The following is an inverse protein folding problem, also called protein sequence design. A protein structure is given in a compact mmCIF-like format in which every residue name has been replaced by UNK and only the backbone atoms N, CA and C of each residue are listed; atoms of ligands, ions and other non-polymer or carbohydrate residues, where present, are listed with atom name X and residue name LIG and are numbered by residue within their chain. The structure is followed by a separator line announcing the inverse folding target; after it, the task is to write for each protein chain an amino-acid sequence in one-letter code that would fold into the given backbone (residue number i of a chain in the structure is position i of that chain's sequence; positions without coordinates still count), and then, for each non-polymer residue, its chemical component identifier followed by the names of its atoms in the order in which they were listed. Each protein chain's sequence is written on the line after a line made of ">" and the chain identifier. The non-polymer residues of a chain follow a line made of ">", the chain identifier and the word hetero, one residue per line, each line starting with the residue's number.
data_IF_110927146661
#
_entry.id   IF_110927146661
#
_cell.length_a   1.000
_cell.length_b   1.000
_cell.length_c   1.000
_cell.angle_alpha   90.00
_cell.angle_beta   90.00
_cell.angle_gamma   90.00
#
_symmetry.space_group_name_H-M   'P 1'
#
loop_
_entity.id
_entity.type
_entity.pdbx_description
1 polymer ?
#
# COMPACT_ATOMS: atom_id res chain seq x y z
N UNK A 1 15.03 4.03 -10.99
CA UNK A 1 14.57 5.23 -11.28
C UNK A 1 13.25 5.07 -11.70
N UNK A 2 12.19 5.60 -11.03
CA UNK A 2 11.80 5.75 -9.60
C UNK A 2 10.43 4.75 -9.59
N UNK A 3 10.44 3.92 -8.39
CA UNK A 3 9.36 3.21 -7.94
C UNK A 3 8.53 4.57 -7.33
N UNK A 4 8.78 5.57 -7.59
CA UNK A 4 7.58 6.78 -6.44
C UNK A 4 6.36 7.30 -7.24
N UNK A 5 5.76 6.26 -8.59
CA UNK A 5 4.72 6.90 -8.99
C UNK A 5 3.54 6.67 -8.64
N UNK A 6 3.47 5.27 -7.34
CA UNK A 6 2.22 5.21 -7.10
C UNK A 6 1.87 6.04 -5.86
N UNK A 7 2.82 6.46 -4.72
CA UNK A 7 2.94 7.13 -3.74
C UNK A 7 1.95 8.83 -4.25
N UNK A 8 2.83 9.10 -5.33
CA UNK A 8 2.12 10.29 -5.87
C UNK A 8 0.65 10.34 -6.49
N UNK A 9 0.43 9.07 -6.51
CA UNK A 9 -1.10 8.93 -7.35
C UNK A 9 -2.13 8.58 -6.07
N UNK A 10 -1.32 7.77 -4.96
CA UNK A 10 -2.26 7.86 -3.50
C UNK A 10 -2.33 9.60 -3.11
N UNK A 11 -1.00 9.81 -2.91
CA UNK A 11 -1.50 12.05 -2.44
C UNK A 11 -2.70 12.36 -3.25
N UNK A 12 -2.42 12.43 -5.07
CA UNK A 12 -3.41 12.94 -5.60
C UNK A 12 -4.79 12.42 -5.32
N UNK A 13 -5.35 11.23 -4.91
CA UNK A 13 -6.60 10.50 -4.34
C UNK A 13 -7.28 11.16 -3.51
N UNK A 14 -6.14 11.21 -2.16
CA UNK A 14 -6.49 11.67 -1.21
C UNK A 14 -6.84 13.33 -1.10
N UNK A 15 -5.73 14.35 -2.16
CA UNK A 15 -6.30 15.69 -2.74
C UNK A 15 -7.63 15.76 -3.32
N UNK A 16 -7.51 15.06 -4.32
CA UNK A 16 -9.47 15.09 -5.37
C UNK A 16 -10.08 15.13 -3.92
N UNK A 17 -10.34 13.48 -2.61
CA UNK A 17 -11.08 13.74 -2.27
C UNK A 17 -11.47 14.40 -1.07
N UNK A 18 -10.09 15.45 -0.55
CA UNK A 18 -10.33 16.14 -0.04
C UNK A 18 -11.18 17.53 -0.07
N UNK A 19 -10.67 17.61 -1.56
CA UNK A 19 -11.04 19.12 -1.88
C UNK A 19 -12.86 18.84 -3.31
N UNK A 20 -13.14 17.11 -3.32
CA UNK A 20 -14.30 17.09 -3.89
C UNK A 20 -14.91 17.74 -4.28
N UNK A 21 -15.49 18.43 -3.34
CA UNK A 21 -16.76 20.05 -3.03
C UNK A 21 -16.59 20.78 -4.67
N UNK A 22 -15.24 21.40 -4.64
CA UNK A 22 -15.04 22.21 -6.07
C UNK A 22 -15.06 21.63 -7.44
N UNK A 23 -15.49 20.41 -7.29
CA UNK A 23 -15.23 19.45 -9.00
C UNK A 23 -16.35 18.85 -9.15
N UNK A 24 -16.98 18.83 -10.39
CA UNK A 24 -18.46 17.99 -10.74
C UNK A 24 -17.61 16.53 -11.06
N UNK A 25 -17.76 16.00 -9.95
CA UNK A 25 -17.20 14.56 -9.79
C UNK A 25 -18.73 13.64 -9.86
N UNK A 26 -19.42 12.60 -10.76
CA UNK A 26 -20.18 11.82 -10.73
C UNK A 26 -20.01 10.90 -9.41
N UNK A 27 -21.16 10.30 -9.33
CA UNK A 27 -21.12 8.93 -8.26
C UNK A 27 -20.19 8.27 -8.45
N UNK A 28 -20.14 7.57 -9.01
CA UNK A 28 -19.38 6.73 -10.03
C UNK A 28 -17.97 6.76 -9.47
N UNK A 29 -17.31 8.20 -9.76
CA UNK A 29 -15.64 8.73 -9.63
C UNK A 29 -15.61 9.24 -8.19
N UNK A 30 -17.10 9.28 -7.69
CA UNK A 30 -16.91 9.47 -6.02
C UNK A 30 -16.08 8.30 -5.57
N UNK A 31 -17.59 7.73 -5.77
CA UNK A 31 -17.60 5.99 -5.09
C UNK A 31 -16.08 5.54 -5.17
N UNK A 32 -15.31 5.79 -6.22
CA UNK A 32 -14.21 5.20 -6.67
C UNK A 32 -13.06 5.92 -6.11
N UNK A 33 -12.87 7.22 -6.30
CA UNK A 33 -11.77 8.15 -5.64
C UNK A 33 -11.89 7.80 -3.79
N UNK A 34 -13.24 7.31 -3.28
CA UNK A 34 -13.79 7.20 -1.79
C UNK A 34 -13.06 5.65 -1.64
N UNK A 35 -13.18 4.73 -2.50
CA UNK A 35 -12.75 3.69 -1.85
C UNK A 35 -11.21 3.74 -1.57
N UNK A 36 -10.49 4.24 -2.66
CA UNK A 36 -9.06 4.09 -2.95
C UNK A 36 -8.42 4.78 -1.62
N UNK A 37 -9.66 5.83 -1.67
CA UNK A 37 -8.93 6.55 -0.43
C UNK A 37 -8.38 6.37 1.10
N UNK A 38 -9.97 5.09 1.45
CA UNK A 38 -9.90 4.30 2.35
C UNK A 38 -9.03 3.19 2.49
N UNK A 39 -8.72 2.46 1.69
CA UNK A 39 -7.68 1.47 1.51
C UNK A 39 -6.11 2.61 1.47
N UNK A 40 -6.15 3.47 0.98
CA UNK A 40 -4.43 4.57 1.28
C UNK A 40 -4.09 4.16 2.60
N UNK A 41 -5.31 5.00 3.45
CA UNK A 41 -5.50 5.13 5.09
C UNK A 41 -5.55 4.02 5.62
N UNK A 42 -6.09 2.97 5.49
CA UNK A 42 -6.48 1.60 6.41
C UNK A 42 -5.09 0.79 5.75
N UNK A 43 -4.52 0.47 4.31
CA UNK A 43 -3.38 -0.25 4.50
C UNK A 43 -2.34 0.16 4.12
N UNK A 44 -1.92 1.54 2.95
CA UNK A 44 -1.23 1.41 2.39
C UNK A 44 -0.13 2.78 3.40
N UNK A 45 -0.81 3.49 3.68
CA UNK A 45 0.19 4.46 4.56
C UNK A 45 1.41 4.08 5.51
N UNK A 46 0.85 2.79 6.01
CA UNK A 46 2.25 2.27 6.75
C UNK A 46 3.11 1.53 6.29
N UNK A 47 2.62 0.81 4.83
CA UNK A 47 3.57 0.39 4.27
C UNK A 47 4.82 1.61 3.77
N UNK A 48 3.69 2.19 3.40
CA UNK A 48 4.58 3.83 2.43
C UNK A 48 5.47 4.28 3.35
N UNK A 49 5.05 4.83 5.17
CA UNK A 49 6.01 5.34 5.43
C UNK A 49 7.47 4.58 5.87
N UNK A 50 7.30 3.42 5.67
CA UNK A 50 8.28 2.05 6.29
C UNK A 50 9.40 2.09 5.22
N UNK A 51 8.93 2.91 4.10
CA UNK A 51 9.15 1.61 2.87
C UNK A 51 10.60 2.22 2.29
N UNK A 52 11.39 4.18 3.16
CA UNK A 52 12.89 3.82 3.08
C UNK A 52 13.79 3.15 3.72
N UNK A 53 13.38 2.57 4.94
CA UNK A 53 13.80 1.45 5.52
C UNK A 53 14.20 0.11 5.40
N UNK A 54 15.25 -0.23 4.55
CA UNK A 54 15.63 -1.13 3.78
C UNK A 54 15.93 -2.69 4.54
N UNK A 55 16.28 -2.60 5.98
CA UNK A 55 16.15 -3.47 7.17
C UNK A 55 14.61 -3.88 7.82
N UNK A 56 13.77 -3.22 7.50
CA UNK A 56 12.83 -3.88 8.25
C UNK A 56 11.29 -4.08 6.62
N UNK A 57 12.15 -4.07 5.62
CA UNK A 57 11.69 -4.40 4.19
C UNK A 57 10.59 -5.63 3.86
N UNK A 58 11.38 -6.86 4.68
CA UNK A 58 11.00 -7.93 4.44
C UNK A 58 9.90 -8.05 5.47
N UNK A 59 9.88 -7.98 6.81
CA UNK A 59 8.86 -8.46 7.72
C UNK A 59 7.66 -6.81 7.48
N UNK A 60 7.81 -5.19 6.57
CA UNK A 60 6.75 -5.00 6.42
C UNK A 60 6.02 -5.34 5.54
N UNK A 61 6.77 -5.70 4.52
CA UNK A 61 6.62 -6.96 3.01
C UNK A 61 4.94 -7.68 3.06
N UNK A 62 5.68 -8.35 4.22
CA UNK A 62 4.76 -9.67 4.85
C UNK A 62 3.45 -8.88 5.70
N UNK A 63 4.07 -8.13 6.03
CA UNK A 63 3.22 -7.24 7.22
C UNK A 63 1.98 -6.78 6.69
N UNK A 64 2.51 -5.91 5.33
CA UNK A 64 1.31 -5.69 4.18
C UNK A 64 0.72 -6.65 3.76
N UNK A 65 1.42 -7.58 3.41
CA UNK A 65 0.57 -8.74 2.62
C UNK A 65 -0.54 -9.40 3.86
N UNK A 66 -0.16 -9.16 5.12
CA UNK A 66 -1.57 -9.60 6.02
C UNK A 66 -2.29 -8.31 6.04
N UNK A 67 -2.18 -7.44 6.17
CA UNK A 67 -3.12 -6.39 6.09
C UNK A 67 -4.00 -6.29 5.17
N UNK A 68 -3.69 -6.42 3.91
CA UNK A 68 -4.13 -6.92 2.81
C UNK A 68 -5.31 -7.98 3.06
N UNK A 69 -4.71 -8.95 3.42
CA UNK A 69 -5.50 -9.87 3.88
C UNK A 69 -6.64 -9.91 4.23
N UNK A 70 -6.52 -9.29 5.83
CA UNK A 70 -7.70 -8.99 6.49
C UNK A 70 -8.23 -7.35 5.55
N UNK A 71 -7.82 -6.83 4.89
CA UNK A 71 -8.46 -5.63 4.66
C UNK A 71 -10.12 -6.38 3.10
N UNK A 72 -9.99 -7.81 3.16
CA UNK A 72 -10.98 -8.32 1.99
C UNK A 72 -12.45 -8.27 2.61
N UNK A 73 -12.48 -8.02 3.96
CA UNK A 73 -13.43 -8.01 4.95
C UNK A 73 -14.08 -6.53 4.65
N UNK A 74 -13.47 -6.06 3.91
CA UNK A 74 -13.73 -4.07 3.62
C UNK A 74 -14.25 -4.45 2.27
N UNK A 75 -13.40 -4.25 1.26
CA UNK A 75 -13.58 -4.39 -0.25
C UNK A 75 -12.19 -6.02 -0.75
N UNK A 76 -13.38 -6.62 -0.52
CA UNK A 76 -12.43 -7.70 -1.47
C UNK A 76 -11.86 -7.64 -2.61
N UNK A 77 -12.48 -6.80 -3.25
CA UNK A 77 -12.15 -6.98 -4.70
C UNK A 77 -10.58 -6.15 -4.73
N UNK A 78 -10.94 -4.89 -4.35
CA UNK A 78 -9.26 -4.06 -4.36
C UNK A 78 -8.08 -4.96 -3.66
N UNK A 79 -8.75 -5.26 -2.60
CA UNK A 79 -7.84 -6.63 -2.03
C UNK A 79 -7.17 -7.43 -2.55
N UNK A 80 -8.06 -8.38 -3.24
CA UNK A 80 -7.15 -9.76 -4.68
C UNK A 80 -6.31 -8.86 -5.54
N UNK A 81 -6.86 -7.56 -5.88
CA UNK A 81 -6.43 -6.76 -6.97
C UNK A 81 -5.12 -6.42 -6.57
N UNK A 82 -4.86 -5.80 -5.53
CA UNK A 82 -4.10 -5.21 -4.25
C UNK A 82 -3.18 -6.40 -4.11
N UNK A 83 -2.98 -7.66 -3.66
CA UNK A 83 -2.05 -8.94 -3.01
C UNK A 83 -1.59 -9.46 -4.47
N UNK A 84 -2.63 -9.53 -5.83
CA UNK A 84 -1.79 -10.04 -7.01
C UNK A 84 -0.84 -9.48 -7.31
N UNK A 85 -1.43 -7.82 -7.39
CA UNK A 85 0.05 -7.06 -7.52
C UNK A 85 0.89 -7.14 -7.22
N UNK A 86 1.06 -6.64 -5.28
CA UNK A 86 2.14 -6.82 -4.78
C UNK A 86 2.95 -7.93 -4.41
N UNK A 87 2.54 -9.24 -4.65
CA UNK A 87 3.17 -10.92 -4.79
C UNK A 87 3.99 -10.54 -5.79
N UNK A 88 4.12 -9.85 -6.90
CA UNK A 88 4.93 -9.75 -7.97
C UNK A 88 6.25 -8.64 -7.90
N UNK A 89 5.87 -7.93 -6.68
CA UNK A 89 6.94 -6.92 -5.93
C UNK A 89 7.84 -7.62 -4.76
N UNK A 90 7.45 -8.67 -4.76
CA UNK A 90 8.51 -9.45 -3.64
C UNK A 90 9.62 -10.45 -4.18
N UNK A 91 9.95 -10.18 -5.06
CA UNK A 91 10.72 -10.99 -6.33
C UNK A 91 12.61 -10.58 -5.46
N UNK A 92 12.68 -9.73 -4.34
CA UNK A 92 14.05 -9.30 -3.77
C UNK A 92 13.64 -10.64 -2.34
N UNK A 93 12.68 -10.75 -1.85
CA UNK A 93 12.55 -11.56 -0.71
C UNK A 93 13.22 -13.41 -1.20
N UNK A 94 14.50 -13.56 -1.75
CA UNK A 94 15.05 -14.58 -1.24
C UNK A 94 16.20 -14.23 -0.56
N UNK A 95 17.03 -15.72 -0.32
CA UNK A 95 17.82 -15.66 0.87
C UNK A 95 18.68 -14.63 1.25
N UNK A 96 19.59 -14.24 0.09
CA UNK A 96 20.31 -13.51 0.19
C UNK A 96 19.96 -11.97 0.79
N UNK A 97 18.64 -11.20 0.22
CA UNK A 97 18.48 -10.55 0.59
C UNK A 97 17.32 -10.29 2.36
N UNK A 98 17.07 -11.57 2.68
CA UNK A 98 16.53 -11.82 3.95
C UNK A 98 17.59 -11.44 4.97
N UNK A 99 19.17 -11.75 4.42
CA UNK A 99 20.12 -11.36 5.57
C UNK A 99 19.93 -9.82 6.36
N UNK A 100 19.48 -8.69 5.23
CA UNK A 100 18.70 -7.61 5.76
C UNK A 100 18.12 -7.56 6.69
N UNK A 101 17.44 -8.72 6.90
CA UNK A 101 16.29 -8.55 8.35
C UNK A 101 16.71 -9.06 9.56
N UNK A 102 18.25 -8.95 9.48
CA UNK A 102 19.53 -9.36 10.93
C UNK A 102 19.25 -7.98 11.26
N UNK A 103 19.28 -6.77 10.63
CA UNK A 103 19.23 -5.30 11.49
C UNK A 103 18.20 -5.07 11.50
N UNK A 104 16.69 -5.61 11.88
CA UNK A 104 15.80 -5.00 11.97
C UNK A 104 15.26 -5.22 13.65
N UNK A 105 15.80 -4.06 14.29
CA UNK A 105 15.59 -4.08 15.80
C UNK A 105 14.59 -4.68 16.53
N UNK A 106 13.15 -5.28 15.56
CA UNK A 106 11.89 -5.48 16.08
C UNK A 106 11.60 -6.96 15.69
N UNK A 107 12.90 -7.84 15.27
CA UNK A 107 12.72 -8.97 14.69
C UNK A 107 13.69 -10.14 16.16
N UNK A 108 14.80 -9.39 16.59
CA UNK A 108 15.99 -9.41 17.82
C UNK A 108 15.51 -8.85 18.93
#
# INVERSE_FOLDING_TARGET
>A
MHHARWMSKAIYCLKIFIVRQEFKINKREYDSVRDICIFIVRCYVKAWFNAPNACVAPRQDLQFLRDLYAYKTIDEKLSEVTQKKFINHLWYLFPESVGFAFFDSDIF
#
